data_IF_208156364341
#
_entry.id   IF_208156364341
#
_cell.length_a   1.000
_cell.length_b   1.000
_cell.length_c   1.000
_cell.angle_alpha   90.00
_cell.angle_beta   90.00
_cell.angle_gamma   90.00
#
_symmetry.space_group_name_H-M   'P 1'
#
loop_
_entity.id
_entity.type
_entity.pdbx_description
1 polymer ?
#
# COMPACT_ATOMS: atom_id res chain seq x y z
N UNK A 1 41.43 5.43 51.24
CA UNK A 1 40.44 6.49 51.69
C UNK A 1 38.81 6.44 51.68
N UNK A 2 38.14 5.32 52.61
CA UNK A 2 37.89 6.68 53.78
C UNK A 2 36.59 7.69 52.81
N UNK A 3 35.37 7.71 53.48
CA UNK A 3 34.54 7.19 54.36
C UNK A 3 33.20 7.75 54.17
N UNK A 4 32.25 7.25 54.58
CA UNK A 4 30.53 7.64 54.78
C UNK A 4 29.89 8.39 53.86
N UNK A 5 28.73 7.85 53.49
CA UNK A 5 27.44 7.56 54.16
C UNK A 5 25.91 8.83 54.75
N UNK A 6 25.31 8.78 54.50
CA UNK A 6 24.23 9.21 54.42
C UNK A 6 23.15 9.69 53.65
N UNK A 7 21.69 7.92 53.90
CA UNK A 7 20.50 8.08 53.50
C UNK A 7 19.94 7.97 54.52
N UNK A 8 18.53 8.77 54.63
CA UNK A 8 17.51 8.60 55.68
C UNK A 8 16.41 8.90 54.91
N UNK A 9 15.63 8.10 55.33
CA UNK A 9 13.85 7.97 55.25
C UNK A 9 13.11 8.69 55.36
N UNK A 10 12.09 9.06 54.77
CA UNK A 10 10.66 9.44 55.48
C UNK A 10 9.11 8.36 54.62
N UNK A 11 8.71 7.62 55.53
CA UNK A 11 7.72 6.88 55.15
C UNK A 11 6.46 7.69 55.39
N UNK A 12 5.87 8.08 54.79
CA UNK A 12 4.53 8.51 55.15
C UNK A 12 2.89 7.25 54.86
N UNK A 13 2.87 6.60 55.61
CA UNK A 13 1.25 6.02 55.53
C UNK A 13 0.03 6.12 56.66
N UNK A 14 -0.89 6.64 56.43
CA UNK A 14 -2.08 6.79 57.27
C UNK A 14 -3.27 6.66 56.46
N UNK A 15 -4.28 5.60 56.91
CA UNK A 15 -5.17 4.68 56.32
C UNK A 15 -6.84 5.43 56.11
N UNK A 16 -7.49 4.19 55.45
CA UNK A 16 -8.62 4.08 55.35
C UNK A 16 -10.21 4.27 56.05
N UNK A 17 -11.30 5.12 55.65
CA UNK A 17 -12.17 4.55 55.97
C UNK A 17 -13.78 5.72 55.19
N UNK A 18 -14.68 5.37 54.91
CA UNK A 18 -15.79 5.81 55.03
C UNK A 18 -17.50 5.81 53.45
N UNK A 19 -18.59 5.28 53.78
CA UNK A 19 -18.85 4.38 53.15
C UNK A 19 -20.23 5.10 51.95
N UNK A 20 -20.57 4.02 51.21
CA UNK A 20 -21.93 3.74 50.44
C UNK A 20 -23.05 4.62 50.33
N UNK A 21 -23.46 4.05 48.85
CA UNK A 21 -25.12 4.13 48.47
C UNK A 21 -25.29 4.79 46.80
N UNK A 22 -25.78 4.30 46.16
CA UNK A 22 -26.42 5.25 45.28
C UNK A 22 -27.09 4.42 44.09
N UNK A 23 -28.12 4.00 43.76
CA UNK A 23 -28.66 3.02 43.09
C UNK A 23 -28.55 2.48 41.25
N UNK A 24 -28.46 1.06 40.93
CA UNK A 24 -29.18 0.92 39.83
C UNK A 24 -30.53 1.02 39.48
N UNK A 25 -31.05 1.26 38.55
CA UNK A 25 -32.33 1.45 37.42
C UNK A 25 -32.32 2.37 36.45
N UNK A 26 -32.60 1.89 35.25
CA UNK A 26 -32.86 2.22 34.06
C UNK A 26 -32.90 1.20 32.71
N UNK A 27 -34.16 1.36 31.83
CA UNK A 27 -34.78 0.04 31.42
C UNK A 27 -34.12 -0.14 29.62
N UNK A 28 -34.17 -1.50 29.56
CA UNK A 28 -34.22 -2.09 28.48
C UNK A 28 -35.21 -1.27 27.12
N UNK A 29 -35.47 -0.95 26.40
CA UNK A 29 -36.43 -0.30 25.35
C UNK A 29 -35.55 -0.25 23.68
N UNK A 30 -36.05 -1.56 23.15
CA UNK A 30 -35.78 -2.02 21.87
C UNK A 30 -36.40 -1.48 20.85
N UNK A 31 -36.50 -1.59 19.47
CA UNK A 31 -36.90 -0.32 18.01
C UNK A 31 -38.37 -1.35 17.75
N UNK A 32 -39.42 -1.05 17.85
CA UNK A 32 -40.99 -1.27 17.34
C UNK A 32 -41.89 -0.22 17.13
N UNK A 33 -40.91 0.76 16.59
CA UNK A 33 -42.34 1.74 16.26
C UNK A 33 -42.24 2.77 15.09
N UNK A 34 -41.79 2.33 13.81
CA UNK A 34 -41.70 2.66 13.12
C UNK A 34 -42.34 2.69 11.34
N UNK A 35 -42.99 1.22 12.13
CA UNK A 35 -43.75 0.76 10.30
C UNK A 35 -45.36 0.78 10.58
N UNK A 36 -46.08 1.40 11.66
CA UNK A 36 -47.32 1.29 11.46
C UNK A 36 -47.83 2.38 11.51
N UNK A 37 -47.30 4.12 11.29
CA UNK A 37 -47.67 5.39 10.86
C UNK A 37 -47.77 5.34 9.25
N UNK A 38 -47.11 4.65 8.79
CA UNK A 38 -47.07 5.17 7.06
C UNK A 38 -47.96 4.21 6.32
N UNK A 39 -49.19 3.50 6.83
CA UNK A 39 -50.13 2.44 6.16
C UNK A 39 -51.18 2.98 6.20
N UNK A 40 -51.76 3.74 6.48
CA UNK A 40 -53.34 4.45 6.80
C UNK A 40 -53.36 5.76 6.81
N UNK A 41 -52.41 6.33 5.42
CA UNK A 41 -53.63 7.84 4.94
C UNK A 41 -53.11 7.27 3.43
N UNK A 42 -52.79 6.13 3.27
CA UNK A 42 -52.88 6.30 1.87
C UNK A 42 -54.07 5.71 1.09
N UNK A 43 -55.15 5.46 1.45
CA UNK A 43 -56.38 4.74 1.81
C UNK A 43 -57.50 5.62 1.97
N UNK A 44 -57.96 6.61 1.54
CA UNK A 44 -59.34 6.83 1.11
C UNK A 44 -59.54 8.71 0.48
N UNK A 45 -59.91 8.68 -0.92
CA UNK A 45 -59.86 10.11 -1.33
C UNK A 45 -60.67 11.14 -1.04
N UNK A 46 -60.55 12.54 -1.13
CA UNK A 46 -61.25 13.51 -0.80
C UNK A 46 -61.02 14.70 -0.97
N UNK A 47 -60.63 15.64 -2.05
CA UNK A 47 -60.47 16.76 -2.57
C UNK A 47 -61.27 17.97 -1.13
N UNK A 48 -60.77 19.40 -1.59
CA UNK A 48 -60.54 20.04 -3.04
C UNK A 48 -59.65 21.08 -2.36
N UNK A 49 -59.37 21.64 -3.68
CA UNK A 49 -58.45 23.12 -3.89
C UNK A 49 -58.62 24.10 -3.72
N UNK A 50 -57.93 25.51 -3.20
CA UNK A 50 -58.15 26.68 -3.32
C UNK A 50 -56.88 27.37 -3.29
N UNK A 51 -55.85 27.90 -4.54
CA UNK A 51 -56.37 29.75 -4.65
C UNK A 51 -55.62 30.36 -3.71
N UNK A 52 -54.59 30.71 -4.40
CA UNK A 52 -53.66 32.27 -4.32
C UNK A 52 -53.92 33.05 -3.01
N UNK A 53 -52.16 32.89 -2.40
CA UNK A 53 -52.14 34.14 -1.95
C UNK A 53 -50.32 34.04 -1.89
N UNK A 54 -49.73 35.08 -2.43
CA UNK A 54 -48.57 35.82 -1.81
C UNK A 54 -48.26 36.62 -0.85
N UNK A 55 -48.09 36.88 0.09
CA UNK A 55 -46.58 37.79 0.10
C UNK A 55 -45.48 37.22 0.83
N UNK A 56 -44.54 38.06 0.66
CA UNK A 56 -43.39 38.31 1.63
C UNK A 56 -41.95 37.42 1.50
N UNK A 57 -41.61 38.17 0.33
CA UNK A 57 -39.71 37.53 0.61
C UNK A 57 -38.94 37.68 2.05
N UNK A 58 -38.91 36.75 3.08
CA UNK A 58 -37.97 36.60 4.14
C UNK A 58 -36.78 35.83 3.52
N UNK A 59 -35.61 37.11 4.57
CA UNK A 59 -34.16 36.79 4.27
C UNK A 59 -34.06 35.78 4.27
N UNK A 60 -33.09 35.37 3.75
CA UNK A 60 -32.70 33.37 3.89
C UNK A 60 -31.72 33.57 5.13
N UNK A 61 -32.11 32.77 5.89
CA UNK A 61 -31.30 32.41 7.25
C UNK A 61 -30.41 31.53 6.29
N UNK A 62 -29.14 32.01 6.60
CA UNK A 62 -28.40 30.68 6.46
C UNK A 62 -28.86 29.44 7.60
N UNK A 63 -28.92 28.39 6.70
CA UNK A 63 -29.01 27.65 6.94
C UNK A 63 -27.56 26.64 7.72
N UNK A 64 -27.66 26.94 9.31
CA UNK A 64 -26.60 26.00 10.03
C UNK A 64 -26.62 24.57 9.79
N UNK A 65 -26.53 23.80 8.38
CA UNK A 65 -26.18 22.83 8.33
C UNK A 65 -25.95 22.02 9.77
N UNK A 66 -26.70 21.36 10.05
CA UNK A 66 -26.12 20.51 10.80
C UNK A 66 -24.89 19.27 10.39
N UNK A 67 -23.76 19.16 11.32
CA UNK A 67 -22.67 18.78 10.46
C UNK A 67 -23.40 17.17 10.79
N UNK A 68 -23.30 16.48 8.88
CA UNK A 68 -23.66 14.98 9.36
C UNK A 68 -22.85 14.29 9.82
N UNK A 69 -23.21 12.78 10.51
CA UNK A 69 -22.21 12.52 12.09
C UNK A 69 -21.02 12.61 11.55
N UNK A 70 -20.09 12.95 12.28
CA UNK A 70 -18.67 12.49 12.11
C UNK A 70 -18.31 11.23 11.33
N UNK A 71 -17.47 10.74 10.15
CA UNK A 71 -17.40 9.62 10.27
C UNK A 71 -16.24 8.98 11.42
N UNK A 72 -16.36 7.69 11.25
CA UNK A 72 -15.57 7.04 12.40
C UNK A 72 -14.47 6.97 11.40
N UNK A 73 -12.79 7.12 12.63
CA UNK A 73 -11.58 6.69 11.85
C UNK A 73 -11.42 5.90 11.04
N UNK A 74 -10.39 5.56 10.09
CA UNK A 74 -10.25 3.94 9.33
C UNK A 74 -8.73 3.82 9.36
N UNK A 75 -7.98 2.60 9.87
CA UNK A 75 -6.98 2.76 9.88
C UNK A 75 -6.52 1.90 8.83
N UNK A 76 -5.44 2.26 8.21
CA UNK A 76 -4.61 1.10 7.47
C UNK A 76 -3.07 1.17 7.46
N UNK A 77 -2.67 -0.22 7.18
CA UNK A 77 -1.37 -0.48 8.01
C UNK A 77 -0.55 -1.46 6.69
N UNK A 78 0.45 -0.74 5.91
CA UNK A 78 1.07 -1.71 5.26
C UNK A 78 2.31 -1.35 4.63
N UNK A 79 3.02 -1.56 3.29
CA UNK A 79 4.39 -1.52 2.93
C UNK A 79 4.32 -0.07 1.72
N UNK A 80 5.74 0.26 1.84
CA UNK A 80 6.38 1.28 0.85
C UNK A 80 7.17 0.77 -0.18
N UNK A 81 7.15 0.76 -1.40
CA UNK A 81 7.73 0.04 -2.47
C UNK A 81 9.35 0.40 -2.38
N UNK A 82 9.75 1.52 -1.47
CA UNK A 82 10.75 2.30 -1.02
C UNK A 82 11.54 0.78 0.30
N UNK A 83 10.97 0.24 0.90
CA UNK A 83 11.22 -0.17 2.09
C UNK A 83 10.33 0.21 2.95
N UNK A 84 10.26 -0.37 3.98
CA UNK A 84 9.48 0.30 5.13
C UNK A 84 7.83 0.22 5.28
N UNK A 85 7.29 -0.16 7.09
CA UNK A 85 6.13 0.03 7.29
C UNK A 85 5.29 1.41 7.68
N UNK A 86 4.51 1.60 6.82
CA UNK A 86 3.53 2.31 7.09
C UNK A 86 1.92 2.53 7.63
N UNK A 87 1.29 3.51 8.41
CA UNK A 87 -0.01 3.67 8.95
C UNK A 87 -0.76 4.46 8.20
N UNK A 88 -1.49 4.59 7.94
CA UNK A 88 -2.48 5.50 7.72
C UNK A 88 -3.95 5.55 8.82
N UNK A 89 -4.02 6.80 9.44
CA UNK A 89 -5.51 6.67 9.70
C UNK A 89 -6.55 8.30 8.87
N UNK A 90 -7.49 7.36 8.50
CA UNK A 90 -8.52 8.54 7.71
C UNK A 90 -9.37 9.23 8.60
N UNK A 91 -9.80 10.15 8.62
CA UNK A 91 -10.25 11.06 9.72
C UNK A 91 -9.92 11.08 10.85
N UNK A 92 -9.28 11.11 11.01
CA UNK A 92 -8.50 11.87 12.47
C UNK A 92 -6.78 12.90 12.55
N UNK A 93 -6.91 13.40 13.12
CA UNK A 93 -7.69 13.48 14.38
C UNK A 93 -8.95 13.75 14.62
N UNK A 94 -9.29 14.69 12.95
CA UNK A 94 -10.60 15.30 12.91
C UNK A 94 -11.23 14.84 11.39
N UNK A 95 -12.62 14.50 10.97
CA UNK A 95 -12.77 14.48 9.35
C UNK A 95 -12.30 15.53 8.42
N UNK A 96 -12.35 15.07 8.09
CA UNK A 96 -11.39 14.89 6.34
C UNK A 96 -9.44 15.52 6.35
N UNK A 97 -9.52 14.66 7.87
CA UNK A 97 -7.86 14.67 8.23
C UNK A 97 -7.10 13.36 7.83
N UNK A 98 -5.98 13.25 7.92
CA UNK A 98 -5.35 12.16 7.43
C UNK A 98 -4.30 11.96 8.80
N UNK A 99 -3.81 11.20 9.02
CA UNK A 99 -2.53 11.04 9.85
C UNK A 99 -1.72 9.86 9.21
N UNK A 100 -0.63 10.43 8.78
CA UNK A 100 0.11 9.27 7.86
C UNK A 100 1.64 8.86 9.45
N UNK A 101 1.93 7.64 9.90
CA UNK A 101 2.98 7.54 10.79
C UNK A 101 3.68 6.40 9.94
N UNK A 102 5.18 6.71 9.93
CA UNK A 102 6.01 5.85 9.40
C UNK A 102 6.87 4.74 10.97
N UNK A 103 5.65 3.56 10.86
CA UNK A 103 5.60 2.40 11.50
C UNK A 103 6.85 1.41 12.20
N UNK A 104 7.72 1.59 10.69
CA UNK A 104 8.53 0.95 10.39
C UNK A 104 9.83 1.34 9.31
N UNK A 105 10.85 1.84 9.50
CA UNK A 105 11.13 2.63 8.16
C UNK A 105 13.34 2.21 8.43
N UNK A 106 13.52 1.27 7.61
CA UNK A 106 14.96 1.22 7.91
C UNK A 106 15.92 2.83 7.77
N UNK A 107 15.11 3.78 7.06
CA UNK A 107 15.74 5.08 6.94
C UNK A 107 15.63 5.99 8.15
N UNK A 108 15.58 5.27 9.28
CA UNK A 108 15.06 6.62 10.51
C UNK A 108 14.23 6.88 10.82
N UNK A 109 13.09 7.00 9.42
CA UNK A 109 11.98 8.02 9.78
C UNK A 109 11.17 7.51 10.98
N UNK A 110 10.75 8.19 11.42
CA UNK A 110 9.23 7.85 12.64
C UNK A 110 8.57 9.16 12.69
N UNK A 111 7.39 9.15 13.61
CA UNK A 111 6.70 10.28 14.10
C UNK A 111 5.80 9.58 12.59
N UNK A 112 4.68 10.70 13.61
CA UNK A 112 3.91 11.03 12.31
C UNK A 112 3.86 12.49 11.95
N UNK A 113 3.06 12.47 10.55
CA UNK A 113 2.47 14.04 10.39
C UNK A 113 1.04 13.73 9.67
N UNK A 114 0.72 15.24 9.66
CA UNK A 114 -1.09 15.21 9.75
C UNK A 114 -1.25 16.32 8.62
N UNK A 115 -2.50 15.70 7.74
CA UNK A 115 -2.53 16.83 6.66
C UNK A 115 -4.25 16.74 6.36
N UNK A 116 -4.31 17.31 5.46
CA UNK A 116 -6.12 17.56 5.22
C UNK A 116 -6.31 16.79 3.72
N UNK A 117 -6.89 15.69 3.66
CA UNK A 117 -6.98 14.76 1.92
C UNK A 117 -8.10 15.91 1.82
N UNK A 118 -7.82 15.81 0.26
CA UNK A 118 -8.83 16.38 -0.79
C UNK A 118 -9.13 15.95 -2.27
N UNK A 119 -10.38 15.67 -2.09
CA UNK A 119 -10.87 14.63 -3.70
C UNK A 119 -9.72 15.41 -4.58
N UNK A 120 -9.32 14.17 -5.21
CA UNK A 120 -8.63 14.75 -6.92
C UNK A 120 -8.82 13.65 -7.62
N UNK A 121 -9.75 14.08 -8.71
CA UNK A 121 -9.67 12.91 -9.83
C UNK A 121 -10.65 11.80 -9.12
N UNK A 122 -10.08 10.17 -9.12
CA UNK A 122 -10.29 9.14 -8.72
C UNK A 122 -9.96 8.63 -7.27
N UNK A 123 -8.90 10.11 -6.82
CA UNK A 123 -8.40 9.52 -5.56
C UNK A 123 -8.30 11.14 -4.77
N UNK A 124 -7.29 11.14 -3.95
CA UNK A 124 -7.17 11.94 -2.80
C UNK A 124 -5.34 12.62 -2.77
N UNK A 125 -5.36 14.00 -3.05
CA UNK A 125 -4.58 14.50 -2.33
C UNK A 125 -4.32 15.07 -1.01
N UNK A 126 -2.95 14.45 -0.39
CA UNK A 126 -3.05 15.42 1.05
C UNK A 126 -2.33 16.72 1.08
N UNK A 127 -2.62 17.46 1.77
CA UNK A 127 -2.56 19.19 1.43
C UNK A 127 -1.79 19.64 3.15
N UNK A 128 -1.39 20.61 3.20
CA UNK A 128 -1.15 21.17 5.10
C UNK A 128 -0.36 20.22 5.75
N UNK A 129 -0.11 19.63 5.23
CA UNK A 129 1.09 19.07 6.32
C UNK A 129 2.23 19.46 7.60
N UNK A 130 1.50 19.30 8.45
CA UNK A 130 2.11 19.51 9.87
C UNK A 130 2.65 18.26 10.73
N UNK A 131 3.91 18.42 11.38
CA UNK A 131 3.99 17.76 12.83
C UNK A 131 3.04 17.17 13.65
N UNK A 132 2.79 15.63 13.68
CA UNK A 132 1.89 15.32 14.55
C UNK A 132 2.95 15.79 15.87
N UNK A 133 2.47 16.88 16.63
CA UNK A 133 2.95 17.47 18.12
C UNK A 133 2.79 16.08 19.14
N UNK A 134 1.96 15.30 19.04
CA UNK A 134 2.13 13.68 20.08
C UNK A 134 3.35 12.73 19.55
N UNK A 135 3.36 12.68 18.82
CA UNK A 135 4.52 12.21 18.04
C UNK A 135 5.50 12.59 16.69
N UNK A 136 6.33 13.46 17.35
CA UNK A 136 7.21 14.34 16.18
C UNK A 136 7.60 13.21 15.00
N UNK A 137 7.84 14.03 13.96
CA UNK A 137 8.82 13.00 12.97
C UNK A 137 10.12 13.90 13.01
N UNK A 138 10.90 13.08 12.80
CA UNK A 138 12.41 13.56 12.53
C UNK A 138 12.46 14.88 12.10
N UNK A 139 13.26 15.95 12.88
CA UNK A 139 13.48 17.77 12.13
C UNK A 139 13.41 17.75 10.68
N UNK A 140 14.31 16.81 9.98
CA UNK A 140 14.71 16.79 8.66
C UNK A 140 13.81 16.92 7.56
N UNK A 141 12.26 15.96 8.52
CA UNK A 141 11.24 15.73 7.80
C UNK A 141 10.38 16.79 8.47
N UNK A 142 10.64 17.53 9.25
CA UNK A 142 9.84 19.03 10.06
C UNK A 142 10.06 19.71 8.71
N UNK A 143 10.95 20.05 8.79
CA UNK A 143 11.48 21.34 7.76
C UNK A 143 11.63 21.11 6.40
N UNK A 144 11.07 20.14 5.54
CA UNK A 144 10.44 19.77 4.84
C UNK A 144 8.98 19.52 4.03
N UNK A 145 8.49 19.42 5.28
CA UNK A 145 6.74 19.01 5.00
C UNK A 145 6.20 19.66 3.95
N UNK A 146 6.62 20.86 3.59
CA UNK A 146 6.31 21.72 2.91
C UNK A 146 6.50 21.18 1.18
N UNK A 147 7.44 20.18 0.78
CA UNK A 147 8.07 19.71 0.08
C UNK A 147 6.87 18.48 -0.09
N UNK A 148 6.68 17.39 1.04
CA UNK A 148 6.30 16.27 0.53
C UNK A 148 5.22 16.17 -0.02
N UNK A 149 5.03 15.10 -0.94
CA UNK A 149 3.39 15.04 -1.95
C UNK A 149 3.26 13.99 -1.25
N UNK A 150 2.18 13.57 -1.07
CA UNK A 150 1.47 12.39 -0.32
C UNK A 150 -0.30 12.05 -1.61
N UNK A 151 -0.33 11.27 -2.26
CA UNK A 151 -1.82 10.83 -3.02
C UNK A 151 -2.18 9.57 -2.47
N UNK A 152 -3.68 9.14 -2.42
CA UNK A 152 -4.23 8.00 -2.19
C UNK A 152 -5.13 7.95 -2.90
N UNK A 153 -5.67 6.77 -3.16
CA UNK A 153 -6.94 5.83 -3.33
C UNK A 153 -7.84 5.13 -2.48
N UNK A 154 -8.95 4.97 -2.10
CA UNK A 154 -9.12 4.17 -1.14
C UNK A 154 -10.03 3.26 -2.18
N UNK A 155 -9.86 1.69 -2.09
CA UNK A 155 -10.28 0.81 -2.88
C UNK A 155 -11.60 -0.22 -2.82
N UNK A 156 -12.61 0.60 -3.39
CA UNK A 156 -13.90 -0.27 -3.19
C UNK A 156 -14.01 -1.37 -2.80
N UNK A 157 -14.24 -2.55 -1.97
CA UNK A 157 -14.43 -3.31 -1.76
C UNK A 157 -16.17 -3.94 -2.27
N UNK A 158 -16.28 -4.66 -3.02
CA UNK A 158 -17.83 -4.92 -3.61
C UNK A 158 -18.42 -6.55 -2.80
N UNK A 159 -18.18 -6.36 -1.24
CA UNK A 159 -18.10 -7.53 -0.69
C UNK A 159 -19.33 -7.14 0.79
N UNK A 160 -19.35 -5.77 0.48
CA UNK A 160 -20.82 -5.56 1.48
C UNK A 160 -22.31 -5.74 1.15
N UNK A 161 -23.11 -6.41 1.59
CA UNK A 161 -24.42 -6.61 1.69
C UNK A 161 -25.39 -5.37 2.20
N UNK A 162 -24.71 -4.09 1.89
CA UNK A 162 -24.62 -2.88 2.28
C UNK A 162 -25.22 -2.04 0.94
N UNK A 163 -26.09 -2.93 -0.12
CA UNK A 163 -26.09 -2.51 -1.52
C UNK A 163 -27.64 -1.52 -1.21
N UNK A 164 -27.77 -1.34 0.28
CA UNK A 164 -28.87 -0.49 0.50
C UNK A 164 -28.72 0.66 1.55
N UNK A 165 -27.74 0.93 1.75
CA UNK A 165 -26.87 2.47 2.32
C UNK A 165 -26.38 3.14 3.34
N UNK A 166 -25.53 3.68 3.35
CA UNK A 166 -25.20 4.39 4.75
C UNK A 166 -23.91 4.41 5.01
N UNK A 167 -23.08 3.59 4.24
CA UNK A 167 -21.35 3.61 4.66
C UNK A 167 -20.62 3.62 3.29
N UNK A 168 -20.37 4.20 2.20
CA UNK A 168 -19.77 4.06 1.06
C UNK A 168 -18.40 3.93 1.28
N UNK A 169 -17.60 2.80 2.70
CA UNK A 169 -16.42 2.66 3.37
C UNK A 169 -16.31 1.18 3.62
N UNK A 170 -16.40 0.31 2.69
CA UNK A 170 -16.25 -0.96 2.35
C UNK A 170 -15.24 -0.96 1.78
N UNK A 171 -14.01 -0.92 2.59
CA UNK A 171 -12.05 -0.68 1.22
C UNK A 171 -11.52 -1.50 2.66
N UNK A 172 -10.34 -2.07 2.22
CA UNK A 172 -9.87 -2.95 2.56
C UNK A 172 -8.68 -2.78 2.50
N UNK A 173 -8.39 -2.10 1.11
CA UNK A 173 -7.13 -1.58 0.40
C UNK A 173 -7.22 -0.15 0.66
N UNK A 174 -5.90 0.78 0.36
CA UNK A 174 -5.22 1.73 0.43
C UNK A 174 -4.21 1.68 -0.45
N UNK A 175 -4.44 2.39 -1.87
CA UNK A 175 -2.81 2.22 -2.74
C UNK A 175 -2.75 3.62 -2.73
N UNK A 176 -1.61 3.72 -3.02
CA UNK A 176 -1.15 5.63 -2.79
C UNK A 176 0.07 5.86 -3.43
N UNK A 177 0.57 6.82 -3.18
CA UNK A 177 1.75 7.27 -3.27
C UNK A 177 2.64 8.47 -2.55
N UNK A 178 3.87 8.43 -2.38
CA UNK A 178 4.69 9.75 -1.48
C UNK A 178 5.78 10.11 -2.37
N UNK A 179 6.16 11.75 -2.33
CA UNK A 179 6.98 12.08 -2.91
C UNK A 179 7.80 12.86 -2.46
N UNK A 180 9.19 13.50 -2.52
CA UNK A 180 10.19 14.23 -1.95
C UNK A 180 10.36 13.95 -0.59
N UNK A 181 10.41 12.85 -0.28
CA UNK A 181 10.56 12.15 1.45
C UNK A 181 12.05 12.58 1.91
N UNK A 182 12.55 13.46 2.67
CA UNK A 182 13.88 13.32 2.87
C UNK A 182 14.37 11.81 3.67
N UNK A 183 15.29 11.28 2.92
CA UNK A 183 16.00 9.99 3.47
C UNK A 183 16.87 10.44 5.08
N UNK A 184 17.54 11.60 5.12
CA UNK A 184 18.44 11.76 6.25
C UNK A 184 18.57 13.41 6.33
N UNK A 185 18.82 13.97 7.56
CA UNK A 185 19.14 15.20 7.65
C UNK A 185 20.69 15.34 7.12
N UNK A 186 21.14 15.09 6.24
CA UNK A 186 22.59 15.51 5.79
C UNK A 186 22.45 16.16 4.45
N UNK A 187 23.51 17.17 4.41
CA UNK A 187 23.21 18.16 3.03
C UNK A 187 23.16 17.84 1.98
N UNK A 188 22.14 18.07 0.85
CA UNK A 188 22.32 17.02 0.17
C UNK A 188 21.49 15.48 -0.26
N UNK A 189 21.37 15.07 0.91
CA UNK A 189 20.65 13.48 0.88
C UNK A 189 20.01 13.35 -0.25
N UNK A 190 19.29 11.93 -0.75
CA UNK A 190 18.54 11.45 -1.58
C UNK A 190 17.08 11.83 -1.16
N UNK A 191 16.21 12.06 -2.20
CA UNK A 191 14.55 12.38 -1.76
C UNK A 191 14.17 10.75 -2.19
N UNK A 192 13.39 10.25 -1.38
CA UNK A 192 12.76 9.28 -1.61
C UNK A 192 11.51 9.18 -2.24
N UNK A 193 10.98 8.57 -2.76
CA UNK A 193 10.13 8.20 -3.39
C UNK A 193 9.36 6.97 -3.68
N UNK A 194 8.00 6.39 -3.78
CA UNK A 194 7.68 5.25 -3.55
C UNK A 194 6.05 5.45 -3.91
N UNK A 195 5.38 4.00 -3.75
CA UNK A 195 4.46 3.38 -3.81
C UNK A 195 4.05 3.15 -2.42
N UNK A 196 2.69 3.31 -1.90
CA UNK A 196 1.68 2.97 -0.85
C UNK A 196 0.89 1.50 -0.64
N UNK A 197 1.31 0.25 -0.67
CA UNK A 197 -0.16 -0.47 -0.26
C UNK A 197 -0.16 -0.64 0.99
N UNK A 198 -1.58 -0.51 1.76
CA UNK A 198 -1.97 -0.92 2.95
C UNK A 198 -3.29 -1.09 2.80
N UNK A 199 -3.76 -1.73 4.16
CA UNK A 199 -4.80 -2.90 4.36
C UNK A 199 -5.71 -2.48 5.38
N UNK A 200 -6.87 -2.35 5.55
CA UNK A 200 -7.65 -2.35 6.53
C UNK A 200 -8.18 -3.02 7.59
N UNK A 201 -7.58 -4.30 7.40
CA UNK A 201 -7.55 -5.36 8.05
C UNK A 201 -6.79 -5.50 9.46
N UNK A 202 -8.13 -5.56 10.33
CA UNK A 202 -7.91 -5.93 11.87
C UNK A 202 -7.43 -6.81 12.50
N UNK A 203 -8.25 -7.95 11.94
CA UNK A 203 -8.17 -9.59 12.44
C UNK A 203 -6.96 -10.09 11.50
N UNK A 204 -6.49 -10.89 12.13
CA UNK A 204 -5.72 -12.06 11.58
C UNK A 204 -6.42 -13.25 10.76
N UNK A 205 -6.71 -13.38 9.60
CA UNK A 205 -7.14 -14.53 9.27
C UNK A 205 -6.26 -16.04 9.43
N UNK A 206 -7.16 -16.94 9.58
CA UNK A 206 -6.02 -18.60 9.33
C UNK A 206 -5.13 -18.57 8.95
N UNK A 207 -4.19 -18.99 8.79
CA UNK A 207 -3.02 -19.35 7.89
C UNK A 207 -3.86 -20.71 6.67
N UNK A 208 -4.78 -21.22 7.28
CA UNK A 208 -5.26 -22.35 6.38
C UNK A 208 -6.15 -21.71 5.14
N UNK A 209 -6.56 -19.97 5.43
CA UNK A 209 -7.12 -19.01 4.85
C UNK A 209 -6.85 -18.76 3.37
N UNK A 210 -5.02 -18.66 3.66
CA UNK A 210 -4.23 -18.21 2.90
C UNK A 210 -3.69 -18.53 2.18
N UNK A 211 -3.46 -19.77 2.35
CA UNK A 211 -2.48 -21.08 1.89
C UNK A 211 -3.48 -21.67 0.45
N UNK A 212 -2.30 -21.30 -0.52
CA UNK A 212 -2.64 -21.70 -1.72
C UNK A 212 -1.06 -21.36 -2.89
N UNK A 213 -1.39 -21.18 -3.91
CA UNK A 213 -0.03 -20.77 -5.10
C UNK A 213 -0.81 -18.95 -5.10
N UNK A 214 0.69 -18.30 -5.34
CA UNK A 214 0.40 -17.11 -5.76
C UNK A 214 1.46 -17.04 -6.65
N UNK A 215 1.22 -16.30 -7.55
CA UNK A 215 1.94 -15.38 -8.32
C UNK A 215 2.62 -13.97 -7.84
N UNK A 216 4.06 -13.76 -8.10
CA UNK A 216 4.42 -12.85 -7.31
C UNK A 216 5.36 -11.80 -8.10
N UNK A 217 5.69 -10.67 -8.14
CA UNK A 217 6.77 -9.53 -8.12
C UNK A 217 7.28 -8.89 -7.33
N UNK A 218 8.65 -8.90 -7.38
CA UNK A 218 9.33 -8.24 -6.15
C UNK A 218 10.50 -7.18 -6.85
N UNK A 219 10.67 -6.61 -5.88
CA UNK A 219 11.90 -5.84 -6.19
C UNK A 219 12.96 -5.99 -4.90
N UNK A 220 14.43 -6.23 -4.66
CA UNK A 220 14.97 -6.05 -3.77
C UNK A 220 16.14 -4.93 -4.36
N UNK A 221 17.27 -4.54 -2.68
CA UNK A 221 18.17 -3.61 -3.10
C UNK A 221 18.94 -4.17 -1.80
N UNK A 222 20.37 -4.32 -1.89
CA UNK A 222 21.23 -4.70 -0.94
C UNK A 222 21.39 -2.87 -0.55
N UNK A 223 21.65 -2.38 0.46
CA UNK A 223 22.02 -1.18 1.14
C UNK A 223 23.29 -1.52 2.17
N UNK A 224 24.15 -0.98 2.26
CA UNK A 224 25.23 -0.92 3.22
C UNK A 224 24.55 -0.64 4.57
N UNK A 225 24.65 -1.17 5.56
CA UNK A 225 24.30 -0.92 7.04
C UNK A 225 24.77 0.63 7.93
N UNK A 226 24.46 1.08 7.87
CA UNK A 226 25.06 2.73 8.32
C UNK A 226 24.46 3.77 7.46
N UNK A 227 24.66 4.06 6.22
CA UNK A 227 24.43 5.27 5.81
C UNK A 227 23.22 4.74 4.75
N UNK A 228 22.98 3.36 4.45
CA UNK A 228 21.92 2.96 3.49
C UNK A 228 21.86 3.53 2.26
N UNK A 229 23.21 3.46 2.27
CA UNK A 229 23.51 3.77 0.17
C UNK A 229 23.44 2.56 -0.65
N UNK A 230 22.54 2.91 -1.52
CA UNK A 230 22.11 1.64 -2.44
C UNK A 230 24.06 0.66 -2.86
N UNK A 231 24.06 -0.57 -2.56
CA UNK A 231 25.20 -1.10 -2.80
C UNK A 231 24.87 -1.31 -4.77
N UNK A 232 26.13 -0.97 -5.47
CA UNK A 232 26.23 -1.11 -6.71
C UNK A 232 25.71 -2.33 -7.35
N UNK A 233 24.73 -2.47 -8.23
CA UNK A 233 24.25 -3.75 -9.00
C UNK A 233 23.98 -4.49 -7.96
N UNK A 234 23.30 -4.50 -6.94
CA UNK A 234 22.09 -5.20 -5.64
C UNK A 234 20.52 -4.84 -6.59
N UNK A 235 20.53 -4.16 -7.19
CA UNK A 235 19.04 -3.98 -7.66
C UNK A 235 18.48 -4.52 -8.21
N UNK A 236 17.21 -5.65 -7.67
CA UNK A 236 17.01 -6.59 -8.91
C UNK A 236 15.43 -6.52 -9.05
N UNK A 237 14.84 -7.18 -10.07
CA UNK A 237 13.45 -7.38 -10.30
C UNK A 237 13.11 -9.45 -10.00
N UNK A 238 12.33 -9.76 -9.44
CA UNK A 238 12.02 -11.18 -10.17
C UNK A 238 10.51 -10.88 -10.09
N UNK A 239 9.92 -11.94 -10.85
CA UNK A 239 8.82 -12.24 -10.63
C UNK A 239 8.47 -13.80 -10.95
N UNK A 240 7.58 -15.24 -10.76
CA UNK A 240 7.46 -15.85 -10.70
C UNK A 240 6.08 -16.51 -10.06
N UNK A 241 6.18 -17.27 -8.87
CA UNK A 241 5.14 -17.79 -8.44
C UNK A 241 5.99 -18.72 -7.04
N UNK A 242 4.81 -18.72 -6.16
CA UNK A 242 5.07 -19.19 -4.75
C UNK A 242 3.70 -19.87 -4.37
N UNK A 243 4.52 -20.90 -3.02
CA UNK A 243 3.44 -21.49 -2.18
C UNK A 243 3.49 -21.10 -0.80
N UNK A 244 2.33 -20.81 -0.58
CA UNK A 244 2.12 -20.67 1.09
C UNK A 244 1.35 -22.18 1.53
N UNK A 245 2.04 -22.84 2.49
CA UNK A 245 1.19 -23.96 2.61
C UNK A 245 0.23 -23.87 4.07
N UNK A 246 -0.43 -24.52 4.34
CA UNK A 246 -1.28 -24.17 5.72
C UNK A 246 -0.53 -23.70 7.27
N UNK A 247 0.72 -24.53 7.23
CA UNK A 247 1.31 -24.24 8.36
C UNK A 247 2.41 -23.19 7.97
N UNK A 248 1.98 -22.25 7.05
CA UNK A 248 2.78 -20.99 7.15
C UNK A 248 3.95 -20.74 6.00
N UNK A 249 4.67 -22.01 5.87
CA UNK A 249 5.78 -22.22 4.70
C UNK A 249 5.70 -21.26 3.54
N UNK A 250 6.26 -20.33 3.36
CA UNK A 250 6.27 -19.53 2.18
C UNK A 250 7.67 -19.98 1.26
N UNK A 251 7.19 -21.39 -0.20
CA UNK A 251 8.50 -21.33 -1.18
C UNK A 251 8.20 -20.54 -2.34
N UNK A 252 9.39 -19.92 -2.86
CA UNK A 252 9.41 -19.29 -4.26
C UNK A 252 10.09 -20.05 -5.16
N UNK A 253 9.59 -19.65 -6.36
CA UNK A 253 10.35 -20.22 -7.92
C UNK A 253 9.92 -19.24 -8.49
N UNK A 254 11.27 -18.45 -8.94
CA UNK A 254 11.58 -17.01 -9.73
C UNK A 254 11.51 -17.34 -11.79
N UNK A 255 10.87 -16.42 -11.91
CA UNK A 255 10.74 -17.49 -13.73
C UNK A 255 10.29 -18.87 -14.15
N UNK A 256 9.41 -18.81 -13.03
CA UNK A 256 8.50 -19.97 -13.58
C UNK A 256 7.12 -20.44 -12.56
N UNK A 257 5.98 -21.41 -13.02
CA UNK A 257 5.10 -21.73 -12.57
C UNK A 257 5.40 -22.33 -10.84
N UNK A 258 4.84 -22.89 -9.96
CA UNK A 258 5.52 -23.43 -9.09
C UNK A 258 5.27 -24.73 -9.10
N UNK A 259 6.43 -25.22 -8.22
CA UNK A 259 6.71 -26.90 -8.35
C UNK A 259 7.56 -26.98 -6.84
N UNK A 260 7.13 -28.35 -6.49
CA UNK A 260 7.75 -28.55 -4.96
C UNK A 260 9.30 -28.62 -4.84
N UNK A 261 9.82 -28.60 -6.19
CA UNK A 261 11.09 -28.85 -6.32
C UNK A 261 12.05 -27.90 -7.29
N UNK A 262 11.63 -26.41 -7.06
CA UNK A 262 12.08 -25.20 -7.82
C UNK A 262 13.38 -24.98 -6.98
N UNK A 263 14.40 -25.11 -7.94
CA UNK A 263 15.89 -24.12 -8.28
C UNK A 263 15.82 -22.99 -8.22
N UNK A 264 16.58 -22.01 -7.41
CA UNK A 264 16.80 -20.69 -7.49
C UNK A 264 17.51 -20.70 -8.79
N UNK A 265 17.59 -20.33 -10.27
CA UNK A 265 17.86 -20.08 -11.35
C UNK A 265 19.44 -19.68 -11.45
N UNK A 266 19.82 -19.31 -10.46
CA UNK A 266 21.24 -18.64 -10.18
C UNK A 266 21.89 -19.11 -9.21
N UNK A 267 21.75 -20.43 -8.68
CA UNK A 267 22.82 -20.93 -7.68
C UNK A 267 22.46 -22.45 -7.69
N UNK A 268 21.17 -22.81 -8.61
CA UNK A 268 20.73 -24.23 -8.78
C UNK A 268 20.51 -24.65 -7.53
N UNK A 269 20.47 -24.13 -6.24
CA UNK A 269 20.20 -24.68 -4.81
C UNK A 269 18.99 -24.40 -5.07
N UNK A 270 18.26 -25.72 -3.70
CA UNK A 270 16.80 -25.19 -3.26
C UNK A 270 16.71 -23.97 -2.89
N UNK A 271 15.41 -23.34 -3.27
CA UNK A 271 15.01 -21.95 -2.89
C UNK A 271 14.72 -21.73 -1.88
N UNK A 272 15.09 -20.79 -0.69
CA UNK A 272 15.48 -20.37 0.48
C UNK A 272 13.87 -20.31 0.92
N UNK A 273 13.89 -21.33 2.13
CA UNK A 273 11.99 -21.33 2.45
C UNK A 273 12.33 -20.18 3.82
N UNK A 274 11.04 -19.62 3.71
CA UNK A 274 10.49 -18.30 4.69
C UNK A 274 9.34 -18.93 5.52
N UNK A 275 9.11 -18.52 6.23
CA UNK A 275 8.01 -19.02 7.13
C UNK A 275 7.49 -17.65 7.67
N UNK A 276 5.81 -18.12 7.61
CA UNK A 276 4.76 -16.42 8.09
C UNK A 276 3.96 -17.41 9.37
N UNK A 277 4.42 -16.12 10.22
CA UNK A 277 3.94 -15.92 12.24
C UNK A 277 3.32 -14.79 12.27
N UNK A 278 2.08 -14.72 12.84
CA UNK A 278 1.46 -13.89 13.46
C UNK A 278 2.67 -12.91 14.13
N UNK A 279 2.33 -11.59 13.80
CA UNK A 279 3.00 -10.40 13.93
C UNK A 279 2.58 -10.07 15.03
N UNK A 280 3.29 -9.09 15.97
CA UNK A 280 2.79 -8.47 17.47
C UNK A 280 1.59 -7.71 17.13
N UNK A 281 0.37 -7.80 17.26
CA UNK A 281 -0.87 -7.69 16.61
C UNK A 281 -1.17 -6.53 17.38
N UNK A 282 -1.06 -6.42 18.47
CA UNK A 282 -0.86 -4.95 19.17
C UNK A 282 -0.01 -4.01 18.39
N UNK A 283 1.21 -4.35 17.56
CA UNK A 283 1.59 -2.97 16.73
C UNK A 283 1.06 -2.90 15.15
N UNK A 284 0.90 -4.24 14.55
CA UNK A 284 0.82 -4.64 13.47
C UNK A 284 -0.47 -5.60 13.13
N UNK A 285 -1.42 -4.86 13.77
CA UNK A 285 -2.49 -5.73 13.65
C UNK A 285 -3.06 -6.16 12.28
N UNK A 286 -3.55 -7.37 12.24
CA UNK A 286 -3.86 -8.23 10.88
C UNK A 286 -2.61 -8.45 10.25
N UNK A 287 -1.28 -8.43 10.37
CA UNK A 287 0.16 -8.56 9.78
C UNK A 287 0.54 -10.30 10.19
N UNK A 288 1.04 -10.57 9.12
CA UNK A 288 1.80 -11.86 9.74
C UNK A 288 3.26 -11.03 9.87
N UNK A 289 4.61 -11.42 10.02
CA UNK A 289 6.02 -12.10 10.23
C UNK A 289 6.66 -12.81 9.16
N UNK A 290 7.09 -12.35 8.06
CA UNK A 290 8.09 -12.96 7.34
C UNK A 290 9.49 -13.49 7.91
N UNK A 291 9.68 -15.10 8.29
CA UNK A 291 10.74 -15.63 8.77
C UNK A 291 11.52 -15.90 7.95
N UNK A 292 13.35 -15.93 7.53
CA UNK A 292 14.13 -16.60 6.75
C UNK A 292 15.31 -16.78 7.86
N UNK A 293 15.90 -18.04 7.76
CA UNK A 293 16.73 -18.81 8.47
C UNK A 293 16.91 -18.36 10.30
N UNK A 294 15.32 -18.32 11.08
CA UNK A 294 14.76 -17.96 12.26
C UNK A 294 15.14 -16.83 12.29
N UNK A 295 15.39 -15.43 11.97
CA UNK A 295 14.97 -14.27 12.30
C UNK A 295 14.02 -13.63 11.64
N UNK A 296 13.35 -12.71 11.84
CA UNK A 296 12.74 -11.91 10.97
C UNK A 296 13.09 -11.09 9.77
N UNK A 297 12.52 -11.26 8.55
CA UNK A 297 13.03 -10.85 7.52
C UNK A 297 12.12 -9.89 6.50
N UNK A 298 10.98 -9.88 7.54
CA UNK A 298 9.81 -8.68 7.06
C UNK A 298 8.32 -9.08 7.27
N UNK A 299 7.22 -8.10 6.82
CA UNK A 299 6.22 -7.76 7.59
C UNK A 299 5.22 -8.47 6.27
N UNK A 300 4.13 -8.91 6.12
CA UNK A 300 2.94 -9.34 5.45
C UNK A 300 1.67 -8.62 5.65
N UNK A 301 0.90 -7.65 4.86
CA UNK A 301 0.03 -7.22 4.67
C UNK A 301 -0.81 -8.25 3.93
N UNK A 302 -2.39 -7.85 4.28
CA UNK A 302 -3.26 -9.05 3.19
C UNK A 302 -4.61 -8.15 3.10
N UNK A 303 -4.74 -8.38 2.20
CA UNK A 303 -6.12 -7.87 1.45
C UNK A 303 -6.78 -8.93 0.23
N UNK A 304 -7.86 -8.85 0.69
CA UNK A 304 -8.85 -9.88 -0.20
C UNK A 304 -9.59 -8.96 -0.94
N UNK A 305 -9.85 -9.62 -2.60
CA UNK A 305 -11.14 -9.11 -3.73
C UNK A 305 -11.47 -10.70 -3.69
N UNK A 306 -12.67 -10.66 -3.76
CA UNK A 306 -13.64 -12.04 -3.73
C UNK A 306 -12.77 -13.02 -3.48
N UNK A 307 -12.76 -14.27 -3.54
CA UNK A 307 -12.20 -15.32 -3.57
C UNK A 307 -10.12 -15.34 -3.27
N UNK A 308 -9.86 -14.03 -3.85
CA UNK A 308 -8.21 -14.32 -4.07
C UNK A 308 -7.53 -12.96 -3.49
N UNK A 309 -6.94 -13.87 -2.67
CA UNK A 309 -5.83 -13.24 -1.71
C UNK A 309 -4.36 -12.12 -2.76
N UNK A 310 -4.10 -10.84 -1.96
CA UNK A 310 -3.25 -10.12 -2.11
C UNK A 310 -2.75 -9.93 -1.28
N UNK A 311 -1.27 -10.10 -1.31
CA UNK A 311 -0.14 -9.88 -0.07
C UNK A 311 0.74 -9.19 -0.58
N UNK A 312 1.20 -7.93 0.78
CA UNK A 312 1.93 -7.07 0.57
C UNK A 312 3.30 -7.40 1.44
N UNK A 313 4.34 -7.52 0.86
CA UNK A 313 5.60 -7.62 1.53
C UNK A 313 6.24 -6.59 1.64
N UNK A 314 6.80 -5.99 3.06
CA UNK A 314 8.00 -5.13 3.15
C UNK A 314 8.74 -6.51 3.94
N UNK A 315 10.23 -6.59 3.20
CA UNK A 315 11.11 -7.25 3.26
C UNK A 315 12.54 -6.31 3.96
N UNK A 316 13.17 -6.74 5.14
CA UNK A 316 13.89 -5.92 5.69
C UNK A 316 14.68 -7.13 6.58
N UNK A 317 16.16 -7.35 6.00
CA UNK A 317 16.76 -8.52 6.18
C UNK A 317 18.01 -7.77 6.37
N UNK A 318 18.72 -7.86 7.48
CA UNK A 318 20.04 -8.09 7.65
C UNK A 318 21.03 -9.00 7.29
N UNK A 319 22.00 -9.01 6.56
CA UNK A 319 22.97 -9.92 6.01
C UNK A 319 24.25 -9.50 6.28
N UNK A 320 24.07 -8.95 7.46
CA UNK A 320 25.73 -8.66 8.20
C UNK A 320 26.80 -8.20 7.31
N UNK A 321 26.33 -6.72 7.99
CA UNK A 321 26.82 -5.28 7.36
C UNK A 321 25.98 -4.91 6.06
N UNK A 322 24.84 -5.20 5.80
CA UNK A 322 24.63 -4.89 4.60
C UNK A 322 22.91 -5.77 4.89
N UNK A 323 21.47 -4.41 4.62
CA UNK A 323 20.47 -4.55 4.35
C UNK A 323 19.70 -5.00 3.43
N UNK A 324 19.53 -5.77 3.32
CA UNK A 324 18.33 -6.43 2.22
C UNK A 324 17.16 -5.71 1.70
N UNK A 325 16.71 -4.54 1.57
CA UNK A 325 15.37 -4.10 1.40
C UNK A 325 14.54 -4.66 0.31
N UNK A 326 13.52 -5.10 0.49
CA UNK A 326 12.49 -5.90 -0.73
C UNK A 326 10.85 -5.59 -0.35
N UNK A 327 10.72 -5.20 -1.88
CA UNK A 327 8.96 -5.22 -2.03
C UNK A 327 8.38 -5.77 -2.67
N UNK A 328 7.15 -6.75 -2.19
CA UNK A 328 6.71 -7.48 -2.59
C UNK A 328 5.17 -8.15 -2.60
N UNK A 329 4.99 -8.36 -4.31
CA UNK A 329 3.25 -8.37 -4.39
C UNK A 329 2.84 -9.70 -4.69
N UNK A 330 2.05 -10.38 -4.01
CA UNK A 330 1.90 -12.00 -4.23
C UNK A 330 0.41 -11.66 -4.77
N UNK A 331 0.19 -12.46 -5.81
CA UNK A 331 -1.58 -12.33 -5.99
C UNK A 331 -2.39 -13.75 -6.48
N UNK A 332 -2.98 -14.62 -5.33
CA UNK A 332 -3.46 -15.47 -5.82
C UNK A 332 -3.60 -16.16 -7.24
N UNK A 333 -2.65 -17.29 -7.61
CA UNK A 333 -2.27 -17.29 -9.01
C UNK A 333 -3.92 -18.25 -9.67
N UNK A 334 -4.13 -17.00 -10.62
CA UNK A 334 -4.87 -17.44 -11.92
C UNK A 334 -4.33 -17.31 -12.98
N UNK A 335 -4.68 -18.14 -13.78
CA UNK A 335 -4.24 -18.03 -15.25
C UNK A 335 -4.88 -16.59 -16.22
N UNK A 336 -4.25 -15.85 -16.45
CA UNK A 336 -4.72 -14.59 -17.40
C UNK A 336 -5.61 -15.15 -18.65
N UNK A 337 -6.71 -14.51 -18.86
CA UNK A 337 -7.43 -14.59 -20.15
C UNK A 337 -7.13 -13.45 -20.87
N UNK A 338 -7.34 -13.79 -22.68
CA UNK A 338 -7.64 -12.94 -23.25
C UNK A 338 -8.62 -11.38 -22.54
N UNK A 339 -8.10 -10.32 -23.03
CA UNK A 339 -9.01 -9.07 -22.41
C UNK A 339 -8.75 -9.22 -20.88
N UNK A 340 -8.14 -9.94 -19.94
CA UNK A 340 -8.10 -9.94 -18.73
C UNK A 340 -7.34 -8.09 -18.07
N UNK A 341 -6.31 -7.72 -19.06
CA UNK A 341 -5.65 -6.49 -18.60
C UNK A 341 -6.30 -5.17 -19.99
N UNK A 342 -7.21 -5.89 -20.46
CA UNK A 342 -7.76 -4.18 -21.43
C UNK A 342 -8.87 -3.42 -21.29
N UNK A 343 -7.89 -1.97 -21.65
CA UNK A 343 -8.65 -1.12 -21.51
C UNK A 343 -7.53 0.45 -21.47
N UNK A 344 -7.71 1.34 -20.63
CA UNK A 344 -6.40 2.24 -20.97
C UNK A 344 -6.35 2.68 -19.16
N UNK A 345 -4.91 2.80 -19.18
CA UNK A 345 -4.44 2.81 -17.33
C UNK A 345 -3.78 3.92 -17.42
N UNK A 346 -4.27 4.43 -16.27
CA UNK A 346 -2.57 5.69 -15.74
C UNK A 346 -2.16 5.56 -15.25
N UNK A 347 -1.07 5.30 -15.14
CA UNK A 347 0.26 4.90 -14.37
C UNK A 347 1.00 5.64 -13.49
N UNK A 348 1.47 5.06 -12.11
CA UNK A 348 2.59 6.42 -11.53
C UNK A 348 3.53 5.09 -11.23
N UNK A 349 5.15 5.84 -11.19
CA UNK A 349 5.82 5.09 -10.66
C UNK A 349 7.11 6.10 -9.91
N UNK A 350 7.94 5.77 -9.32
CA UNK A 350 9.09 6.46 -8.72
C UNK A 350 9.84 6.97 -10.37
N UNK A 351 9.98 8.03 -9.96
CA UNK A 351 10.93 8.91 -10.88
C UNK A 351 12.70 8.24 -11.31
N UNK A 352 13.22 7.91 -11.92
CA UNK A 352 14.45 7.78 -12.40
C UNK A 352 15.34 8.75 -13.78
N UNK A 353 16.00 9.14 -12.77
CA UNK A 353 17.07 9.87 -13.57
C UNK A 353 18.60 8.89 -13.85
N UNK A 354 18.78 8.71 -14.98
CA UNK A 354 20.49 8.25 -15.60
C UNK A 354 21.23 9.38 -15.51
N UNK A 355 22.24 9.52 -15.20
CA UNK A 355 23.85 9.40 -14.85
C UNK A 355 24.50 8.91 -15.98
N UNK A 356 25.63 9.45 -16.59
CA UNK A 356 26.39 8.90 -16.81
C UNK A 356 27.68 8.86 -16.40
N UNK A 357 27.67 9.66 -15.49
CA UNK A 357 28.51 9.16 -14.27
C UNK A 357 28.23 8.63 -12.91
N UNK A 358 26.91 8.47 -12.49
CA UNK A 358 26.46 8.14 -11.41
C UNK A 358 25.30 6.95 -11.03
N UNK A 359 25.08 6.33 -12.91
CA UNK A 359 23.59 5.46 -12.68
C UNK A 359 22.38 5.92 -12.66
N UNK A 360 22.02 4.86 -12.44
CA UNK A 360 20.24 5.29 -11.93
C UNK A 360 20.22 5.68 -10.95
N UNK A 361 19.75 6.90 -10.70
CA UNK A 361 19.32 7.77 -9.38
C UNK A 361 17.71 8.39 -9.69
N UNK A 362 17.08 7.79 -8.16
CA UNK A 362 15.62 8.35 -7.98
C UNK A 362 15.95 10.02 -7.51
N UNK A 363 14.61 10.33 -8.52
CA UNK A 363 14.90 12.21 -8.21
C UNK A 363 14.18 12.74 -6.77
N UNK A 364 13.65 11.47 -6.39
CA UNK A 364 12.58 11.53 -5.40
C UNK A 364 10.98 12.41 -5.98
N UNK A 365 11.03 12.52 -6.86
CA UNK A 365 9.74 12.53 -7.39
C UNK A 365 8.79 11.51 -8.05
N UNK A 366 7.51 11.74 -8.48
CA UNK A 366 6.80 10.51 -8.80
C UNK A 366 6.54 10.90 -10.48
N UNK A 367 6.87 10.36 -11.37
CA UNK A 367 6.43 9.90 -13.08
C UNK A 367 5.23 9.19 -13.16
N UNK A 368 4.48 10.19 -13.98
CA UNK A 368 3.03 9.68 -14.47
C UNK A 368 3.15 9.28 -15.60
N UNK A 369 2.47 8.26 -16.06
CA UNK A 369 2.62 7.88 -18.00
C UNK A 369 1.03 7.22 -18.26
N UNK A 370 0.62 6.65 -19.34
CA UNK A 370 -0.53 6.06 -19.71
C UNK A 370 0.05 4.25 -20.68
N UNK A 371 -0.97 3.84 -20.37
CA UNK A 371 -0.28 2.49 -21.10
C UNK A 371 -2.01 2.17 -21.84
N UNK A 372 -2.12 1.71 -22.93
CA UNK A 372 -3.45 0.97 -23.89
C UNK A 372 -3.38 -0.20 -23.95
N UNK A 373 -3.91 -1.29 -23.28
CA UNK A 373 -3.84 -2.04 -23.96
C UNK A 373 -4.88 -3.19 -24.65
N UNK A 374 -4.79 -3.62 -25.44
CA UNK A 374 -5.89 -3.86 -26.92
C UNK A 374 -5.47 -5.60 -26.88
N UNK A 375 -5.92 -6.40 -26.73
CA UNK A 375 -5.84 -7.89 -26.91
C UNK A 375 -4.00 -8.55 -26.13
N UNK A 376 -3.77 -8.85 -27.44
CA UNK A 376 -2.17 -8.98 -26.97
C UNK A 376 -1.50 -8.03 -27.51
N UNK A 377 -1.48 -6.95 -27.25
CA UNK A 377 -0.72 -5.45 -27.50
C UNK A 377 -0.89 -4.47 -26.44
N UNK A 378 0.14 -3.68 -26.59
CA UNK A 378 0.10 -2.53 -25.64
C UNK A 378 1.05 -1.44 -25.88
N UNK A 379 0.35 -0.20 -26.01
CA UNK A 379 1.11 1.19 -26.25
C UNK A 379 1.21 1.89 -25.13
N UNK A 380 1.98 3.30 -25.41
CA UNK A 380 2.64 3.56 -23.74
C UNK A 380 2.86 5.06 -24.38
N UNK A 381 1.98 5.82 -23.46
CA UNK A 381 1.78 7.56 -23.58
C UNK A 381 3.41 7.88 -23.63
N UNK A 382 4.08 7.52 -23.17
CA UNK A 382 5.65 7.97 -22.67
C UNK A 382 6.23 7.80 -24.51
N UNK A 383 5.85 7.12 -25.29
CA UNK A 383 6.50 7.10 -26.75
C UNK A 383 5.54 7.33 -27.81
N UNK A 384 5.29 8.20 -28.41
CA UNK A 384 4.01 8.16 -29.36
C UNK A 384 4.28 7.33 -30.76
N UNK A 385 3.13 6.23 -30.60
CA UNK A 385 3.69 4.95 -31.76
C UNK A 385 4.25 4.14 -31.20
N UNK A 386 4.83 3.89 -30.52
CA UNK A 386 5.20 2.63 -30.13
C UNK A 386 4.39 1.83 -29.05
N UNK A 387 4.24 0.97 -29.79
CA UNK A 387 3.21 -0.40 -29.72
C UNK A 387 3.97 -1.54 -29.39
N UNK A 388 3.65 -2.68 -28.83
CA UNK A 388 4.93 -3.90 -28.36
C UNK A 388 3.38 -4.60 -28.20
N UNK A 389 4.13 -6.13 -28.21
CA UNK A 389 3.75 -7.82 -27.85
C UNK A 389 3.79 -7.72 -26.37
N UNK A 390 2.41 -8.49 -26.18
CA UNK A 390 1.79 -8.50 -24.69
C UNK A 390 1.80 -9.88 -24.43
N UNK A 391 2.62 -10.66 -24.00
CA UNK A 391 2.15 -11.66 -23.89
C UNK A 391 1.70 -12.30 -22.49
N UNK A 392 0.63 -13.18 -22.20
CA UNK A 392 -0.20 -13.52 -21.32
C UNK A 392 0.15 -14.87 -20.68
N UNK A 393 0.12 -14.96 -19.10
CA UNK A 393 1.20 -15.74 -18.45
C UNK A 393 2.60 -16.04 -18.31
N UNK A 394 3.59 -14.57 -18.76
CA UNK A 394 4.67 -14.65 -18.92
C UNK A 394 4.90 -13.55 -17.90
N UNK A 395 6.36 -13.88 -17.53
CA UNK A 395 7.52 -12.89 -17.11
C UNK A 395 8.20 -12.47 -17.50
N UNK A 396 9.32 -12.11 -16.57
CA UNK A 396 10.92 -12.30 -16.95
C UNK A 396 11.68 -13.46 -16.99
N UNK A 397 12.56 -14.00 -17.87
CA UNK A 397 13.55 -14.97 -18.69
C UNK A 397 14.76 -14.86 -17.41
N UNK A 398 14.96 -15.83 -16.77
CA UNK A 398 16.53 -16.23 -16.18
C UNK A 398 17.46 -15.09 -17.18
N UNK A 399 17.60 -15.41 -18.41
CA UNK A 399 18.57 -14.34 -19.21
C UNK A 399 18.30 -13.95 -20.42
N UNK A 400 18.56 -12.93 -20.55
CA UNK A 400 18.34 -11.06 -21.99
C UNK A 400 18.11 -11.83 -22.90
N UNK A 401 18.03 -13.01 -23.40
CA UNK A 401 18.25 -13.72 -24.70
C UNK A 401 17.28 -14.77 -25.28
N UNK A 402 16.51 -14.79 -23.97
CA UNK A 402 15.80 -16.32 -23.89
C UNK A 402 13.71 -15.42 -23.92
N UNK A 403 12.87 -16.71 -24.60
CA UNK A 403 11.54 -16.20 -24.49
C UNK A 403 11.20 -15.88 -22.97
N UNK A 404 10.23 -14.70 -22.56
CA UNK A 404 9.55 -14.98 -21.42
C UNK A 404 8.93 -16.30 -21.01
N UNK A 405 8.98 -16.19 -19.34
CA UNK A 405 8.85 -17.59 -19.02
C UNK A 405 7.68 -17.30 -18.74
N UNK A 406 7.22 -19.29 -18.63
CA UNK A 406 5.91 -19.43 -18.71
C UNK A 406 5.35 -19.06 -16.74
N UNK A 407 4.61 -18.29 -16.42
CA UNK A 407 4.24 -18.03 -15.53
C UNK A 407 2.38 -17.40 -15.32
N UNK A 408 1.88 -18.39 -14.92
CA UNK A 408 0.77 -18.04 -14.89
C UNK A 408 0.11 -17.11 -13.53
N UNK A 409 -0.88 -15.59 -14.23
CA UNK A 409 -1.09 -14.36 -13.43
C UNK A 409 -0.25 -13.47 -13.77
N UNK A 410 0.51 -13.27 -14.49
CA UNK A 410 1.16 -12.25 -14.71
C UNK A 410 1.14 -12.22 -16.01
N UNK A 411 1.98 -11.14 -17.16
CA UNK A 411 1.85 -10.62 -18.20
C UNK A 411 3.22 -10.11 -18.69
N UNK A 412 4.62 -10.25 -19.83
CA UNK A 412 5.40 -9.89 -19.72
C UNK A 412 5.12 -8.90 -21.39
N UNK A 413 5.91 -7.52 -21.03
CA UNK A 413 5.87 -6.71 -22.51
C UNK A 413 7.48 -6.45 -22.39
N UNK A 414 7.77 -6.54 -23.68
CA UNK A 414 9.38 -5.52 -24.00
C UNK A 414 8.83 -4.82 -24.78
N UNK A 415 9.98 -3.50 -24.05
CA UNK A 415 9.84 -2.49 -24.92
C UNK A 415 11.04 -2.07 -25.80
N UNK A 416 11.05 -1.84 -27.19
CA UNK A 416 11.99 -1.46 -27.74
C UNK A 416 11.77 0.24 -27.81
N UNK A 417 12.99 0.91 -27.00
CA UNK A 417 12.81 2.36 -26.50
C UNK A 417 13.76 2.72 -28.00
N UNK A 418 13.35 3.92 -28.99
CA UNK A 418 14.35 4.80 -29.82
C UNK A 418 15.99 5.25 -29.32
N UNK A 419 16.68 4.50 -29.98
CA UNK A 419 18.47 5.13 -29.55
C UNK A 419 18.45 6.23 -29.13
N UNK A 420 18.49 6.64 -27.09
CA UNK A 420 19.14 8.17 -27.65
C UNK A 420 20.47 8.03 -27.83
N UNK A 421 21.23 7.22 -28.47
CA UNK A 421 22.40 7.33 -29.44
C UNK A 421 22.39 6.30 -30.08
N UNK A 422 23.03 6.60 -31.13
CA UNK A 422 23.40 5.56 -32.05
C UNK A 422 23.12 4.12 -32.15
N UNK A 423 24.03 3.95 -31.48
CA UNK A 423 24.42 2.51 -30.94
C UNK A 423 24.16 1.68 -29.54
N UNK A 424 22.83 2.14 -29.14
CA UNK A 424 22.83 1.12 -28.07
C UNK A 424 20.79 1.46 -28.15
N UNK A 425 20.61 0.48 -28.67
CA UNK A 425 19.16 -0.23 -28.48
C UNK A 425 18.89 -0.64 -27.13
N UNK A 426 17.93 0.12 -26.51
CA UNK A 426 17.81 0.27 -25.61
C UNK A 426 16.49 -0.92 -24.73
N UNK A 427 16.54 -2.03 -24.90
CA UNK A 427 15.66 -2.69 -24.20
C UNK A 427 14.98 -3.08 -23.04
N UNK A 428 13.92 -2.75 -22.64
CA UNK A 428 13.35 -2.30 -21.47
C UNK A 428 12.27 -3.39 -21.03
N UNK A 429 11.85 -4.17 -20.14
CA UNK A 429 10.92 -5.28 -19.77
C UNK A 429 10.16 -4.84 -19.15
N UNK A 430 8.81 -4.96 -18.79
CA UNK A 430 8.16 -5.40 -17.88
C UNK A 430 6.90 -6.43 -17.33
N UNK A 431 7.04 -6.50 -16.66
CA UNK A 431 6.03 -7.37 -15.94
C UNK A 431 4.81 -6.60 -15.15
N UNK A 432 3.70 -7.00 -15.39
CA UNK A 432 2.42 -6.64 -15.20
C UNK A 432 1.77 -7.99 -14.55
N UNK A 433 1.06 -7.23 -13.16
CA UNK A 433 -0.25 -7.82 -12.19
C UNK A 433 -1.01 -7.33 -12.25
N UNK A 434 -1.99 -8.00 -12.62
CA UNK A 434 -3.46 -7.57 -12.18
C UNK A 434 -4.01 -7.60 -10.83
N UNK A 435 -4.29 -6.61 -9.83
CA UNK A 435 -5.02 -6.62 -8.64
C UNK A 435 -6.30 -6.92 -8.47
N UNK A 436 -7.02 -6.05 -9.59
CA UNK A 436 -8.39 -6.57 -9.73
C UNK A 436 -8.75 -6.06 -11.21
N UNK A 437 -10.00 -6.05 -11.20
CA UNK A 437 -10.64 -4.83 -12.62
C UNK A 437 -10.44 -3.23 -12.88
N UNK A 438 -9.32 -2.91 -12.06
CA UNK A 438 -9.48 -1.67 -12.09
C UNK A 438 -7.86 -0.99 -11.43
N UNK A 439 -7.68 -2.15 -10.66
CA UNK A 439 -5.64 -2.45 -10.31
C UNK A 439 -4.64 -2.22 -10.84
N UNK A 440 -3.89 -2.47 -11.82
CA UNK A 440 -2.51 -3.04 -11.78
C UNK A 440 -1.29 -2.77 -11.18
N UNK A 441 -0.48 -3.65 -10.98
CA UNK A 441 0.97 -3.51 -10.58
C UNK A 441 1.98 -3.66 -11.90
N UNK A 442 3.06 -3.58 -11.55
CA UNK A 442 3.96 -3.56 -12.42
C UNK A 442 5.62 -3.24 -11.83
N UNK A 443 6.25 -4.08 -12.25
CA UNK A 443 8.04 -4.32 -12.61
C UNK A 443 8.51 -4.03 -14.28
N UNK A 444 9.12 -2.39 -13.66
CA UNK A 444 10.13 -2.26 -15.32
C UNK A 444 11.13 -2.19 -14.80
N UNK A 445 12.10 -2.92 -15.72
CA UNK A 445 13.43 -3.07 -15.98
C UNK A 445 13.96 -1.78 -17.00
N UNK A 446 14.03 -0.44 -16.08
CA UNK A 446 14.18 0.44 -17.07
C UNK A 446 15.19 0.41 -17.69
N UNK A 447 17.16 -0.21 -17.20
CA UNK A 447 18.61 -0.60 -18.22
C UNK A 447 18.93 -1.68 -17.05
N UNK A 448 18.61 -2.67 -18.11
CA UNK A 448 19.77 -3.80 -17.64
C UNK A 448 21.06 -3.39 -16.87
N UNK A 449 21.73 -2.85 -17.80
CA UNK A 449 23.32 -1.90 -17.60
C UNK A 449 23.68 -1.50 -16.40
N UNK A 450 22.36 -1.51 -15.73
CA UNK A 450 22.86 -0.35 -14.78
C UNK A 450 21.66 -0.74 -13.47
N UNK A 451 21.12 -2.21 -13.76
CA UNK A 451 20.31 -2.61 -12.79
C UNK A 451 19.16 -1.60 -11.78
N UNK A 452 18.60 -0.73 -13.04
CA UNK A 452 17.49 -0.27 -12.54
C UNK A 452 16.02 -0.31 -13.01
N UNK A 453 15.79 -1.07 -11.76
CA UNK A 453 14.43 -1.71 -11.38
C UNK A 453 13.54 -0.65 -10.93
N UNK A 454 12.14 -0.64 -11.34
CA UNK A 454 11.01 0.54 -11.20
C UNK A 454 10.15 -0.18 -10.17
N UNK A 455 9.37 0.03 -9.41
CA UNK A 455 7.68 -0.58 -8.94
C UNK A 455 6.86 0.66 -9.48
N UNK A 456 5.27 0.10 -10.16
CA UNK A 456 4.88 0.60 -10.28
C UNK A 456 3.69 0.51 -10.27
N UNK A 457 2.32 1.28 -10.67
CA UNK A 457 1.04 1.13 -10.26
C UNK A 457 -0.02 1.58 -10.96
N UNK A 458 -0.97 1.03 -11.56
CA UNK A 458 -1.78 1.55 -12.74
C UNK A 458 -3.43 1.49 -12.19
N UNK A 459 -4.17 2.85 -12.74
CA UNK A 459 -5.45 2.22 -12.50
C UNK A 459 -6.12 2.36 -13.48
N UNK A 460 -7.39 1.83 -13.95
CA UNK A 460 -8.29 2.22 -15.15
C UNK A 460 -9.35 3.18 -15.13
N UNK A 461 -8.85 4.38 -16.36
CA UNK A 461 -9.47 5.14 -16.54
C UNK A 461 -10.80 4.89 -16.90
#
# INVERSE_FOLDING_TARGET
>A
MEAMAGVTHARGRGPFYGPLYGPLYGPLYGPLYGLLSSLVCGLLAGCPSEEGAQPASRPASAGTGTPGPAKPPKHYLGMMSLGGTIALTLDAPAPGRVTLRFADSPFGLHGSVVGHYMPDGDGYVVTSLEADAADPPPGHVVSQLGELEVAFRVGDDRLGDDRLGGDRLGDDRLGGDIANLPASALPGAARLAGLIHATSLAALPAMADIAGDYAFVMTHVDRAEGDLSPVHGSNQAAAGQARITADGRLAICRGQDYRDHCTSPDTGEPAPGATLHPADQTRYPGAFELRADGEVAGRVFLSRDGDAWTLFIDQQQSLGGKLDLGAWVLRSARPLRDGALSGNWSCRQPDVSFSVLAGAQLSGAMAGHSLWIDGGTVATGRVPGIVSDLSLNAAFGNFSETRPASVGGLAHVKWFDPPIQPHTELIREQVLMPLGDTHLIYLNEMRRDVDSVVWGACHKM
#
